data_IF_299910689531
#
_entry.id   IF_299910689531
#
_cell.length_a   1.000
_cell.length_b   1.000
_cell.length_c   1.000
_cell.angle_alpha   90.00
_cell.angle_beta   90.00
_cell.angle_gamma   90.00
#
_symmetry.space_group_name_H-M   'P 1'
#
loop_
_entity.id
_entity.type
_entity.pdbx_description
1 polymer ?
#
# COMPACT_ATOMS: atom_id res chain seq x y z
N UNK A 1 7.36 21.84 -6.49
CA UNK A 1 8.90 21.77 -6.68
C UNK A 1 9.60 22.54 -5.82
N UNK A 2 9.83 23.86 -6.09
CA UNK A 2 10.61 24.66 -5.21
C UNK A 2 10.25 24.70 -3.78
N UNK A 3 8.84 24.51 -3.34
CA UNK A 3 8.84 23.72 -1.68
C UNK A 3 8.81 22.83 -1.14
N UNK A 4 9.05 21.57 -1.88
CA UNK A 4 9.80 20.31 -1.88
C UNK A 4 11.53 20.30 -1.81
N UNK A 5 11.98 20.96 -2.55
CA UNK A 5 13.45 21.15 -2.82
C UNK A 5 13.60 21.88 -1.26
N UNK A 6 13.04 22.96 -0.78
CA UNK A 6 13.64 23.77 0.31
C UNK A 6 13.43 22.63 1.71
N UNK A 7 12.26 21.86 1.39
CA UNK A 7 11.82 21.32 3.04
C UNK A 7 12.82 20.00 3.13
N UNK A 8 13.55 19.80 1.87
CA UNK A 8 13.91 18.16 1.52
C UNK A 8 15.45 19.03 1.81
N UNK A 9 15.79 19.93 1.67
CA UNK A 9 17.80 20.32 1.18
C UNK A 9 18.31 19.74 0.06
N UNK A 10 17.09 19.27 -0.95
CA UNK A 10 17.91 18.52 -2.00
C UNK A 10 17.69 19.08 -3.15
N UNK A 11 18.54 19.02 -4.26
CA UNK A 11 18.59 20.09 -5.70
C UNK A 11 16.91 19.68 -6.72
N UNK A 12 16.41 20.11 -6.79
CA UNK A 12 15.13 19.73 -7.74
C UNK A 12 15.25 18.79 -8.68
N UNK A 13 16.75 18.85 -9.42
CA UNK A 13 16.87 17.62 -10.14
C UNK A 13 16.97 16.32 -9.89
N UNK A 14 16.91 16.10 -8.32
CA UNK A 14 16.68 15.26 -7.94
C UNK A 14 15.17 14.69 -7.34
N UNK A 15 14.24 15.78 -7.20
CA UNK A 15 13.14 15.48 -6.48
C UNK A 15 12.33 14.85 -8.18
N UNK A 16 11.33 14.19 -8.28
CA UNK A 16 10.55 13.67 -9.09
C UNK A 16 8.44 14.17 -8.68
N UNK A 17 8.18 14.61 -9.66
CA UNK A 17 6.17 14.36 -8.96
C UNK A 17 6.12 12.76 -9.47
N UNK A 18 6.11 11.82 -8.66
CA UNK A 18 6.00 10.38 -8.66
C UNK A 18 4.17 10.20 -8.97
N UNK A 19 3.38 11.19 -8.38
CA UNK A 19 1.94 11.17 -8.76
C UNK A 19 1.53 12.25 -8.61
N UNK A 20 0.13 13.07 -9.41
CA UNK A 20 -0.88 13.76 -9.19
C UNK A 20 -1.85 12.99 -9.52
N UNK A 21 -3.30 13.88 -8.86
CA UNK A 21 -4.42 13.80 -9.17
C UNK A 21 -5.15 15.10 -9.19
N UNK A 22 -6.58 14.84 -9.71
CA UNK A 22 -6.92 16.40 -10.01
C UNK A 22 -8.17 15.85 -8.45
N UNK A 23 -8.31 16.77 -7.69
CA UNK A 23 -9.43 16.80 -6.31
C UNK A 23 -10.16 17.96 -5.83
N UNK A 24 -11.12 18.10 -5.38
CA UNK A 24 -11.77 19.72 -5.24
C UNK A 24 -11.78 19.31 -3.90
N UNK A 25 -11.18 20.43 -3.12
CA UNK A 25 -11.49 20.78 -1.43
C UNK A 25 -12.44 21.21 -1.28
N UNK A 26 -12.96 20.92 0.33
CA UNK A 26 -13.85 21.18 0.77
C UNK A 26 -13.60 23.26 1.61
N UNK A 27 -12.43 23.30 1.82
CA UNK A 27 -12.24 24.58 2.46
C UNK A 27 -10.94 25.35 1.82
N UNK A 28 -11.34 26.84 2.00
CA UNK A 28 -9.82 27.44 1.43
C UNK A 28 -8.25 27.12 2.07
N UNK A 29 -8.27 26.09 3.15
CA UNK A 29 -6.91 25.58 3.57
C UNK A 29 -6.61 24.23 2.80
N UNK A 30 -7.56 24.11 1.71
CA UNK A 30 -7.36 22.79 1.06
C UNK A 30 -7.45 21.30 2.08
N UNK A 31 -7.93 21.44 2.86
CA UNK A 31 -8.36 20.66 3.76
C UNK A 31 -7.20 20.67 4.48
N UNK A 32 -6.14 21.68 5.46
CA UNK A 32 -5.12 21.80 5.38
C UNK A 32 -4.91 23.01 6.51
N UNK A 33 -5.93 23.11 7.50
CA UNK A 33 -5.82 23.90 7.82
C UNK A 33 -4.78 23.62 9.23
N UNK A 34 -4.22 24.82 9.86
CA UNK A 34 -3.37 25.33 10.79
C UNK A 34 -4.23 25.33 12.01
N UNK A 35 -4.06 24.42 13.41
CA UNK A 35 -4.64 24.26 14.31
C UNK A 35 -5.15 25.59 15.34
N UNK A 36 -4.99 26.76 14.82
CA UNK A 36 -5.40 27.90 14.60
C UNK A 36 -6.42 29.05 13.74
N UNK A 37 -5.84 28.16 12.36
CA UNK A 37 -6.79 28.59 11.12
C UNK A 37 -7.74 28.74 10.64
N UNK A 38 -8.62 29.72 10.60
CA UNK A 38 -10.12 29.74 10.13
C UNK A 38 -9.95 29.88 8.18
N UNK A 39 -10.37 28.72 7.87
CA UNK A 39 -11.09 28.21 6.49
C UNK A 39 -12.00 28.64 5.67
N UNK A 40 -12.16 29.30 4.94
CA UNK A 40 -13.53 29.69 4.07
C UNK A 40 -13.60 28.51 3.87
N UNK A 41 -15.27 28.98 3.74
CA UNK A 41 -16.24 27.25 3.49
C UNK A 41 -16.54 27.24 1.73
N UNK A 42 -15.21 27.19 1.02
CA UNK A 42 -15.94 27.15 -0.34
C UNK A 42 -15.21 25.74 -1.43
N UNK A 43 -15.52 25.33 -2.50
CA UNK A 43 -15.08 24.40 -2.96
C UNK A 43 -13.61 25.14 -3.39
N UNK A 44 -12.78 24.48 -3.49
CA UNK A 44 -12.01 24.78 -4.41
C UNK A 44 -10.67 23.29 -4.92
N UNK A 45 -11.34 24.09 -6.81
CA UNK A 45 -10.86 22.86 -7.69
C UNK A 45 -8.94 22.71 -7.43
N UNK A 46 -8.50 21.45 -7.56
CA UNK A 46 -6.73 21.71 -7.08
C UNK A 46 -6.27 20.30 -7.58
N UNK A 47 -5.56 20.37 -7.06
CA UNK A 47 -4.40 18.77 -7.36
C UNK A 47 -3.65 18.37 -5.70
N UNK A 48 -3.93 17.13 -5.72
CA UNK A 48 -3.52 16.27 -5.05
C UNK A 48 -1.75 16.17 -5.21
N UNK A 49 -0.82 16.65 -5.12
CA UNK A 49 0.87 15.99 -6.00
C UNK A 49 1.70 15.75 -5.22
N UNK A 50 2.10 14.35 -5.33
CA UNK A 50 3.14 13.55 -4.66
C UNK A 50 4.70 13.72 -5.35
N UNK A 51 5.53 14.13 -4.18
CA UNK A 51 6.92 14.92 -4.76
C UNK A 51 7.59 13.65 -4.18
N UNK A 52 8.44 12.78 -4.88
CA UNK A 52 9.39 11.70 -4.06
C UNK A 52 11.22 12.03 -4.32
N UNK A 53 11.61 11.74 -3.49
CA UNK A 53 13.06 11.97 -3.77
C UNK A 53 13.52 10.42 -2.63
N UNK A 54 14.53 9.50 -3.72
CA UNK A 54 14.75 8.37 -3.10
C UNK A 54 13.82 7.66 -2.66
N UNK A 55 13.54 7.09 -1.15
CA UNK A 55 12.38 6.62 -0.54
C UNK A 55 11.41 7.39 0.41
N UNK A 56 11.85 8.67 0.47
CA UNK A 56 11.27 9.73 0.83
C UNK A 56 10.09 10.73 0.62
N UNK A 57 8.49 10.59 0.38
CA UNK A 57 7.82 11.11 -0.21
C UNK A 57 7.20 12.57 0.40
N UNK A 58 6.52 13.80 -0.22
CA UNK A 58 5.90 14.64 0.44
C UNK A 58 4.26 14.69 -0.15
N UNK A 59 3.70 14.97 0.24
CA UNK A 59 2.35 15.35 0.25
C UNK A 59 1.98 16.43 -0.09
N UNK A 60 1.76 17.54 -1.27
CA UNK A 60 1.00 18.68 -1.25
C UNK A 60 -0.32 18.50 -1.61
N UNK A 61 -1.11 19.72 -1.24
CA UNK A 61 -2.14 20.06 -2.22
C UNK A 61 -2.39 21.48 -2.27
N UNK A 62 -2.55 21.51 -3.76
CA UNK A 62 -2.47 22.85 -4.33
C UNK A 62 -4.06 23.13 -4.67
N UNK A 63 -4.40 24.45 -5.18
CA UNK A 63 -5.52 25.31 -6.21
C UNK A 63 -5.14 24.11 -7.68
N UNK A 64 -5.82 25.00 -8.68
CA UNK A 64 -5.73 24.41 -9.66
C UNK A 64 -4.93 25.14 -10.73
N UNK A 65 -4.40 26.05 -10.20
CA UNK A 65 -2.85 27.16 -10.65
C UNK A 65 -1.60 26.65 -10.27
N UNK A 66 -1.55 26.12 -9.20
CA UNK A 66 -0.53 26.05 -8.17
C UNK A 66 -0.39 27.28 -7.49
N UNK A 67 -0.95 28.66 -7.49
CA UNK A 67 -0.77 29.52 -6.40
C UNK A 67 -0.79 29.47 -5.25
N UNK A 68 -1.63 28.51 -4.52
CA UNK A 68 -1.69 27.86 -3.21
C UNK A 68 -1.35 26.56 -3.14
N UNK A 69 -0.04 26.36 -2.30
CA UNK A 69 0.75 25.17 -2.03
C UNK A 69 0.58 24.54 -0.71
N UNK A 70 -0.06 23.70 0.02
CA UNK A 70 -0.13 23.78 1.37
C UNK A 70 0.54 21.90 1.25
N UNK A 71 1.48 21.47 2.39
CA UNK A 71 1.99 20.40 2.53
C UNK A 71 0.92 19.47 3.47
N UNK A 72 0.92 18.69 3.23
CA UNK A 72 -0.04 17.66 4.25
C UNK A 72 0.83 16.88 5.03
N UNK A 73 1.18 17.70 6.27
CA UNK A 73 1.82 17.05 6.94
C UNK A 73 1.88 15.78 7.81
N UNK A 74 0.79 15.75 7.71
CA UNK A 74 0.21 14.29 8.51
C UNK A 74 0.30 13.11 7.04
N UNK A 75 0.23 13.55 5.80
CA UNK A 75 0.33 12.53 5.02
C UNK A 75 1.98 12.74 4.24
N UNK A 76 2.80 13.56 4.66
CA UNK A 76 4.34 13.41 4.58
C UNK A 76 4.89 13.33 5.85
N UNK A 77 4.51 13.43 6.84
CA UNK A 77 4.78 13.05 8.38
C UNK A 77 4.66 11.22 8.45
N UNK A 78 4.22 10.84 7.48
CA UNK A 78 4.06 9.45 7.00
C UNK A 78 4.99 9.27 5.97
N UNK A 79 5.91 9.71 6.51
CA UNK A 79 7.11 8.71 6.01
C UNK A 79 6.42 6.94 6.11
N UNK A 80 6.18 6.41 5.31
CA UNK A 80 6.21 5.16 5.56
C UNK A 80 7.30 4.90 4.72
N UNK A 81 8.44 5.38 5.93
CA UNK A 81 9.96 4.31 5.55
C UNK A 81 9.53 3.66 6.88
N UNK A 82 9.15 2.68 5.56
CA UNK A 82 8.67 0.80 6.47
C UNK A 82 9.19 0.63 7.53
N UNK A 83 8.82 0.18 8.02
CA UNK A 83 8.29 -0.24 9.72
C UNK A 83 9.25 -1.53 9.41
N UNK A 84 10.09 -2.14 10.46
CA UNK A 84 10.25 -3.40 10.72
C UNK A 84 9.55 -3.88 11.21
N UNK A 85 9.02 -5.49 11.03
CA UNK A 85 7.76 -6.12 11.52
C UNK A 85 8.41 -6.44 12.41
N UNK A 86 7.96 -6.84 13.66
CA UNK A 86 8.59 -7.26 14.61
C UNK A 86 8.66 -9.10 14.54
N UNK A 87 9.92 -9.09 14.82
CA UNK A 87 9.85 -11.11 14.66
C UNK A 87 8.70 -11.82 14.79
N UNK A 88 7.94 -11.53 16.48
CA UNK A 88 6.56 -12.15 17.19
C UNK A 88 5.58 -11.78 16.19
N UNK A 89 5.57 -10.48 15.26
CA UNK A 89 4.39 -10.24 14.47
C UNK A 89 4.71 -10.90 12.96
N UNK A 90 5.87 -11.89 12.79
CA UNK A 90 5.99 -12.54 11.41
C UNK A 90 4.99 -13.60 11.06
N UNK A 91 4.61 -14.19 10.23
CA UNK A 91 3.75 -15.45 10.40
C UNK A 91 4.75 -16.20 9.84
N UNK A 92 4.15 -17.26 10.03
CA UNK A 92 5.24 -18.96 10.07
C UNK A 92 5.66 -19.04 8.49
N UNK A 93 6.87 -19.41 8.51
CA UNK A 93 7.46 -19.68 7.20
C UNK A 93 6.51 -20.84 6.13
N UNK A 94 6.51 -20.18 4.80
CA UNK A 94 6.06 -20.95 3.80
C UNK A 94 6.56 -22.57 3.51
N UNK A 95 5.59 -23.45 3.98
CA UNK A 95 5.93 -24.93 3.47
C UNK A 95 5.83 -24.64 2.07
N UNK A 96 7.00 -25.69 2.03
CA UNK A 96 7.80 -26.11 0.95
C UNK A 96 7.17 -26.22 -0.63
N UNK A 97 5.99 -26.70 -0.79
CA UNK A 97 4.72 -26.89 -1.60
C UNK A 97 3.98 -24.89 -1.51
N UNK A 98 3.91 -24.05 -1.06
CA UNK A 98 3.53 -22.94 -0.64
C UNK A 98 4.54 -21.72 -1.59
N UNK A 99 4.20 -21.22 -3.10
CA UNK A 99 4.42 -20.17 -3.60
C UNK A 99 4.13 -18.63 -2.94
N UNK A 100 2.92 -18.60 -1.90
CA UNK A 100 2.57 -17.54 -1.86
C UNK A 100 1.34 -17.69 -0.88
N UNK A 101 1.41 -16.36 -0.15
CA UNK A 101 0.39 -16.34 1.18
C UNK A 101 -0.14 -15.16 1.09
N UNK A 102 -1.16 -14.75 1.38
CA UNK A 102 -1.87 -13.49 1.85
C UNK A 102 -2.58 -13.52 3.21
N UNK A 103 -2.44 -13.00 4.21
CA UNK A 103 -2.96 -12.73 5.16
C UNK A 103 -4.05 -11.30 5.17
N UNK A 104 -5.20 -11.74 5.15
CA UNK A 104 -6.05 -10.20 4.86
C UNK A 104 -6.77 -10.06 6.24
N UNK A 105 -6.77 -9.04 7.70
CA UNK A 105 -7.76 -9.15 8.19
C UNK A 105 -7.64 -7.69 8.79
N UNK A 106 -8.62 -7.22 9.90
CA UNK A 106 -9.04 -5.86 10.30
C UNK A 106 -10.32 -5.14 9.77
N UNK A 107 -10.50 -4.19 9.82
CA UNK A 107 -11.64 -3.60 8.98
C UNK A 107 -13.12 -3.35 9.89
N UNK A 108 -13.51 -2.76 9.74
CA UNK A 108 -15.43 -3.23 10.90
C UNK A 108 -15.74 -4.37 10.99
N UNK A 109 -15.10 -5.83 10.24
CA UNK A 109 -15.75 -6.78 10.42
C UNK A 109 -15.00 -7.68 11.55
N UNK A 110 -13.17 -7.24 11.73
CA UNK A 110 -12.56 -7.97 12.28
C UNK A 110 -12.51 -9.89 12.24
N UNK A 111 -12.65 -10.17 10.76
CA UNK A 111 -12.27 -11.33 9.89
C UNK A 111 -10.82 -11.35 9.10
N UNK A 112 -10.43 -12.53 9.60
CA UNK A 112 -8.87 -12.70 9.28
C UNK A 112 -9.24 -14.02 8.00
N UNK A 113 -8.78 -13.62 6.94
CA UNK A 113 -8.71 -14.68 5.94
C UNK A 113 -7.02 -14.90 5.56
N UNK A 114 -6.85 -16.44 5.44
CA UNK A 114 -5.45 -16.65 4.75
C UNK A 114 -5.75 -17.01 3.21
N UNK A 115 -5.05 -16.82 2.58
CA UNK A 115 -4.96 -17.33 0.75
C UNK A 115 -4.25 -17.58 1.11
N UNK A 116 -3.68 -19.41 0.60
CA UNK A 116 -2.02 -19.50 -0.12
C UNK A 116 -2.65 -19.88 -1.30
N UNK A 117 -1.22 -19.98 -1.81
CA UNK A 117 -1.10 -20.30 -3.73
C UNK A 117 -0.08 -21.23 -3.71
N UNK A 118 -0.56 -22.72 -4.05
CA UNK A 118 -0.10 -23.85 -4.36
C UNK A 118 1.43 -24.02 -5.62
N UNK A 119 2.02 -25.00 -5.60
CA UNK A 119 3.40 -25.27 -6.65
C UNK A 119 2.20 -25.58 -7.84
N UNK A 120 0.94 -26.16 -7.09
CA UNK A 120 0.54 -27.26 -8.55
C UNK A 120 -0.98 -26.01 -9.02
N UNK A 121 -0.91 -24.87 -8.76
CA UNK A 121 -1.86 -23.93 -8.51
C UNK A 121 -2.94 -23.61 -8.01
N UNK A 122 -3.32 -24.60 -7.26
CA UNK A 122 -4.23 -24.37 -5.93
C UNK A 122 -4.37 -23.14 -5.62
N UNK A 123 -5.31 -22.90 -5.62
CA UNK A 123 -5.51 -21.44 -4.22
C UNK A 123 -6.63 -21.87 -3.95
N UNK A 124 -6.22 -21.85 -2.18
CA UNK A 124 -7.21 -22.14 -0.94
C UNK A 124 -7.47 -20.54 -0.12
N UNK A 125 -8.41 -20.78 0.05
CA UNK A 125 -9.01 -19.24 0.87
C UNK A 125 -9.34 -19.80 2.15
N UNK A 126 -8.99 -19.67 3.49
CA UNK A 126 -9.92 -20.04 4.77
C UNK A 126 -9.86 -18.74 5.50
N UNK A 127 -10.87 -19.35 6.81
CA UNK A 127 -10.83 -18.01 7.19
C UNK A 127 -10.49 -18.79 8.93
N UNK A 128 -9.20 -17.61 9.25
CA UNK A 128 -8.70 -17.71 10.90
C UNK A 128 -9.59 -17.91 11.58
N UNK A 129 -9.29 -18.74 12.78
CA UNK A 129 -10.34 -19.24 13.85
C UNK A 129 -11.45 -19.41 13.65
N UNK A 130 -11.68 -19.79 11.97
CA UNK A 130 -13.48 -20.51 11.99
C UNK A 130 -12.51 -22.51 12.21
N UNK A 131 -13.09 -22.86 13.23
CA UNK A 131 -12.79 -24.32 13.50
C UNK A 131 -13.60 -25.20 12.70
N UNK A 132 -14.78 -24.71 12.05
CA UNK A 132 -15.63 -25.73 11.30
C UNK A 132 -15.19 -25.61 9.69
N UNK A 133 -14.26 -24.59 9.61
CA UNK A 133 -13.80 -24.70 8.00
C UNK A 133 -14.89 -24.01 6.77
N UNK A 134 -16.09 -23.23 7.63
CA UNK A 134 -17.13 -23.40 7.01
C UNK A 134 -17.05 -22.14 5.64
N UNK A 135 -15.66 -21.73 5.75
CA UNK A 135 -15.93 -20.51 5.14
C UNK A 135 -14.64 -20.86 3.95
N UNK A 136 -14.11 -22.07 3.58
CA UNK A 136 -12.91 -22.68 2.71
C UNK A 136 -13.58 -22.60 1.39
N UNK A 137 -13.14 -22.67 0.47
CA UNK A 137 -12.64 -22.49 -0.56
C UNK A 137 -11.86 -22.68 -1.65
N UNK A 138 -11.73 -23.64 -2.21
CA UNK A 138 -10.73 -24.01 -3.22
C UNK A 138 -10.83 -23.44 -4.90
N UNK A 139 -10.01 -22.70 -5.34
CA UNK A 139 -9.79 -22.10 -6.90
C UNK A 139 -8.77 -22.52 -7.41
N UNK A 140 -8.38 -22.58 -8.82
CA UNK A 140 -7.27 -23.52 -9.92
C UNK A 140 -7.17 -22.16 -10.38
N UNK A 141 -5.89 -22.07 -10.51
CA UNK A 141 -5.06 -21.56 -11.97
C UNK A 141 -3.91 -22.06 -12.50
N UNK A 142 -3.73 -22.22 -13.82
CA UNK A 142 -2.50 -23.18 -14.35
C UNK A 142 -1.18 -23.09 -13.79
N UNK A 143 -0.45 -23.63 -13.85
CA UNK A 143 0.85 -23.71 -13.49
C UNK A 143 1.90 -23.07 -14.32
N UNK A 144 1.43 -22.43 -15.21
CA UNK A 144 1.81 -21.61 -16.35
C UNK A 144 1.41 -20.36 -15.92
N UNK A 145 -0.01 -19.75 -15.27
CA UNK A 145 -0.44 -18.57 -14.48
C UNK A 145 0.85 -18.24 -13.00
N UNK A 146 1.05 -19.73 -12.09
CA UNK A 146 2.11 -19.78 -11.06
C UNK A 146 3.36 -18.82 -11.47
N UNK A 147 4.03 -19.47 -12.76
CA UNK A 147 5.40 -19.14 -13.15
C UNK A 147 4.88 -17.98 -13.66
N UNK A 148 4.23 -17.36 -14.02
CA UNK A 148 3.88 -15.37 -14.81
C UNK A 148 4.35 -14.97 -13.40
N UNK A 149 3.12 -15.38 -12.11
CA UNK A 149 3.15 -14.62 -11.22
C UNK A 149 4.33 -14.50 -9.89
N UNK A 150 5.28 -16.18 -10.36
CA UNK A 150 6.55 -15.31 -9.56
C UNK A 150 7.45 -15.12 -10.52
N UNK A 151 7.63 -14.87 -11.77
CA UNK A 151 8.44 -14.07 -12.46
C UNK A 151 8.08 -12.61 -12.32
N UNK A 152 6.56 -11.88 -11.66
CA UNK A 152 6.36 -10.97 -11.89
C UNK A 152 6.77 -10.50 -10.26
N UNK A 153 6.96 -11.08 -9.53
CA UNK A 153 7.55 -10.78 -8.02
C UNK A 153 9.06 -10.42 -7.99
N UNK A 154 9.86 -11.56 -9.11
CA UNK A 154 11.18 -11.46 -8.98
C UNK A 154 11.58 -9.63 -10.10
N UNK A 155 10.88 -9.91 -11.23
CA UNK A 155 10.17 -8.07 -11.42
C UNK A 155 10.02 -7.09 -10.83
N UNK A 156 9.31 -7.44 -9.92
CA UNK A 156 8.94 -6.43 -8.84
C UNK A 156 9.73 -5.98 -7.63
N UNK A 157 10.69 -6.87 -7.71
CA UNK A 157 11.99 -6.88 -6.79
C UNK A 157 11.39 -7.30 -5.23
N UNK A 158 10.60 -8.33 -5.24
CA UNK A 158 9.77 -8.21 -4.02
C UNK A 158 10.85 -8.09 -2.65
N UNK A 159 11.89 -9.33 -2.53
CA UNK A 159 13.08 -9.25 -1.69
C UNK A 159 13.24 -7.86 -0.75
N UNK A 160 13.15 -7.18 -1.87
CA UNK A 160 13.42 -5.30 -1.32
C UNK A 160 12.06 -5.14 -0.01
N UNK A 161 11.32 -5.84 0.04
CA UNK A 161 10.40 -5.85 0.98
C UNK A 161 10.30 -6.65 2.09
N UNK A 162 11.36 -7.13 2.29
CA UNK A 162 11.74 -8.24 3.58
C UNK A 162 11.56 -7.61 4.93
N UNK A 163 10.60 -7.78 5.21
CA UNK A 163 10.02 -7.62 7.40
C UNK A 163 10.03 -6.34 6.95
N UNK A 164 9.51 -5.43 6.18
CA UNK A 164 9.06 -4.24 5.77
C UNK A 164 7.22 -3.71 6.27
N UNK A 165 6.83 -3.13 7.06
CA UNK A 165 5.27 -2.78 7.04
C UNK A 165 4.91 -0.98 6.42
N UNK A 166 4.29 -1.28 5.87
CA UNK A 166 3.70 0.25 5.11
C UNK A 166 1.88 0.44 5.92
N UNK A 167 1.98 0.86 7.20
CA UNK A 167 1.17 1.01 7.83
C UNK A 167 0.00 2.22 7.58
N UNK A 168 -1.33 2.11 7.63
CA UNK A 168 -2.12 2.85 7.56
C UNK A 168 -1.62 4.60 8.03
N UNK A 169 -2.02 5.51 7.81
CA UNK A 169 -1.96 7.14 8.49
C UNK A 169 -2.29 6.84 9.32
N UNK A 170 -2.09 7.40 10.60
CA UNK A 170 -2.81 7.39 11.90
C UNK A 170 -4.52 8.15 11.86
N UNK A 171 -5.15 7.49 12.94
CA UNK A 171 -6.52 7.84 12.79
C UNK A 171 -7.19 6.95 12.01
N UNK A 172 -6.92 6.09 11.27
CA UNK A 172 -8.00 5.34 10.46
C UNK A 172 -8.21 3.70 10.85
N UNK A 173 -9.41 3.83 11.49
CA UNK A 173 -9.62 2.43 12.41
C UNK A 173 -10.13 1.60 11.24
N UNK A 174 -10.90 1.64 9.92
CA UNK A 174 -11.16 0.89 8.88
C UNK A 174 -10.12 0.24 7.76
N UNK A 175 -9.02 0.30 8.29
CA UNK A 175 -8.35 -0.36 6.97
C UNK A 175 -8.49 -1.88 7.30
N UNK A 176 -8.01 -2.12 5.87
CA UNK A 176 -7.68 -4.07 5.92
C UNK A 176 -5.76 -3.58 6.07
N UNK A 177 -5.26 -4.73 6.79
CA UNK A 177 -4.31 -4.59 6.74
C UNK A 177 -4.06 -6.00 6.39
N UNK A 178 -2.86 -6.22 5.06
CA UNK A 178 -2.44 -7.46 4.17
C UNK A 178 -1.27 -7.34 4.35
N UNK A 179 -0.78 -8.97 4.65
CA UNK A 179 0.55 -9.47 5.13
C UNK A 179 0.58 -10.75 3.85
N UNK A 180 1.49 -10.57 2.73
CA UNK A 180 1.99 -10.82 2.07
C UNK A 180 3.37 -11.84 2.10
N UNK A 181 3.15 -12.75 2.10
CA UNK A 181 4.71 -14.02 2.25
C UNK A 181 5.05 -14.55 0.97
N UNK A 182 6.07 -14.84 0.46
CA UNK A 182 7.24 -15.61 -0.51
C UNK A 182 8.27 -16.11 -0.49
N UNK A 183 8.97 -16.50 -0.76
CA UNK A 183 9.54 -17.37 -0.35
C UNK A 183 11.19 -16.24 0.19
N UNK A 184 10.96 -14.81 -0.67
CA UNK A 184 12.03 -14.33 -0.41
C UNK A 184 11.85 -13.70 1.18
N UNK A 185 10.64 -13.41 1.63
CA UNK A 185 10.52 -12.57 2.79
C UNK A 185 8.87 -12.15 2.58
N UNK A 186 8.57 -11.48 3.88
CA UNK A 186 7.10 -10.69 4.43
C UNK A 186 7.01 -9.52 4.07
N UNK A 187 6.31 -8.96 3.73
CA UNK A 187 5.55 -7.53 3.83
C UNK A 187 4.59 -7.29 3.93
N UNK A 188 4.08 -6.00 5.00
CA UNK A 188 2.71 -5.94 5.38
C UNK A 188 2.47 -4.47 4.68
N UNK A 189 1.11 -4.39 4.87
CA UNK A 189 0.64 -2.82 3.90
C UNK A 189 -0.72 -2.92 4.38
N UNK A 190 -1.57 -1.42 4.22
CA UNK A 190 -2.42 -1.34 4.50
C UNK A 190 -3.37 -0.80 3.30
N UNK A 191 -4.90 -1.03 3.23
CA UNK A 191 -5.70 -0.79 2.18
C UNK A 191 -5.62 -0.01 1.13
N UNK A 192 -4.56 1.18 2.08
CA UNK A 192 -4.63 2.56 1.06
C UNK A 192 -3.09 2.57 0.16
N UNK A 193 -3.47 1.45 -0.83
CA UNK A 193 -2.90 1.28 -2.36
C UNK A 193 -1.90 2.56 -2.59
N UNK A 194 -2.29 4.11 -2.60
CA UNK A 194 -1.81 5.32 -2.59
C UNK A 194 -0.25 5.38 -2.49
N UNK A 195 0.08 4.79 -0.61
CA UNK A 195 1.20 5.28 -0.50
C UNK A 195 2.11 4.00 -0.53
N UNK A 196 1.95 3.39 -1.52
CA UNK A 196 3.27 2.12 -1.55
C UNK A 196 3.77 2.24 -2.97
N UNK A 197 5.25 1.55 -2.44
CA UNK A 197 6.11 1.80 -3.86
C UNK A 197 5.93 1.42 -4.51
N UNK A 198 5.96 1.91 -6.13
CA UNK A 198 5.41 1.66 -7.07
C UNK A 198 5.74 -0.41 -7.63
N UNK A 199 7.10 -0.72 -7.02
CA UNK A 199 7.20 -2.13 -7.54
C UNK A 199 6.24 -2.93 -6.33
N UNK A 200 5.98 -2.51 -4.71
CA UNK A 200 5.23 -3.56 -3.83
C UNK A 200 3.20 -3.47 -5.06
N UNK A 201 3.28 -2.31 -5.22
CA UNK A 201 2.06 -1.93 -5.57
C UNK A 201 1.72 -2.88 -7.35
N UNK A 202 2.92 -3.19 -8.68
CA UNK A 202 2.90 -4.16 -8.87
C UNK A 202 2.70 -5.51 -9.00
N UNK A 203 3.47 -5.72 -7.61
CA UNK A 203 3.82 -7.49 -7.27
C UNK A 203 2.08 -7.07 -6.34
N UNK A 204 1.76 -6.48 -6.11
CA UNK A 204 0.18 -6.72 -5.53
C UNK A 204 -1.05 -6.82 -6.70
N UNK A 205 -0.72 -6.09 -7.65
CA UNK A 205 -1.80 -6.54 -9.20
C UNK A 205 -1.29 -7.37 -9.57
N UNK A 206 -0.13 -7.96 -9.56
CA UNK A 206 0.14 -8.98 -10.15
C UNK A 206 -0.85 -10.28 -9.95
N UNK A 207 -0.74 -10.25 -8.23
CA UNK A 207 -1.42 -10.97 -6.88
C UNK A 207 -3.02 -11.38 -7.21
N UNK A 208 -3.26 -10.02 -7.35
CA UNK A 208 -4.86 -9.66 -7.42
C UNK A 208 -5.69 -10.08 -9.01
N UNK A 209 -4.49 -9.97 -10.09
CA UNK A 209 -4.79 -10.28 -11.56
C UNK A 209 -5.19 -12.13 -11.05
N UNK A 210 -4.03 -12.57 -10.53
CA UNK A 210 -4.47 -14.05 -10.19
C UNK A 210 -5.09 -14.59 -9.83
N UNK A 211 -5.39 -14.18 -8.80
CA UNK A 211 -6.60 -14.68 -7.86
C UNK A 211 -8.14 -14.07 -8.70
N UNK A 212 -7.91 -13.48 -9.05
CA UNK A 212 -9.53 -13.02 -10.27
C UNK A 212 -9.72 -13.85 -11.30
N UNK A 213 -8.44 -14.46 -11.95
CA UNK A 213 -8.84 -15.62 -13.31
C UNK A 213 -8.68 -16.90 -12.77
N UNK A 214 -8.69 -17.11 -10.61
CA UNK A 214 -9.02 -18.37 -10.54
C UNK A 214 -10.41 -18.79 -10.68
N UNK A 215 -10.55 -20.48 -11.52
CA UNK A 215 -12.00 -21.11 -11.85
C UNK A 215 -11.83 -21.75 -10.49
#
# INVERSE_FOLDING_TARGET
MQAASKRLQQPISQLRIIEFQQQTWRDGCLELANADEFCTQALIPGWRVVVGIGEQTLVYHTNQTGSAVRLNEKASSSLLAPVQIPVSELPPPLAGYVVFREISGGGITGRTYETVLLKDGQLIRVRIGDANDSERSVRRVSVQQVQQFVRSLERSKFSKFKNLSYPAPSGAADFITYTLTSQEGTVQYSSDLNNLPKNLQAAVKAWNNLITSAK
#
